data_IF_941626824475
#
_entry.id   IF_941626824475
#
_cell.length_a   1.000
_cell.length_b   1.000
_cell.length_c   1.000
_cell.angle_alpha   90.00
_cell.angle_beta   90.00
_cell.angle_gamma   90.00
#
_symmetry.space_group_name_H-M   'P 1'
#
loop_
_entity.id
_entity.type
_entity.pdbx_description
1 polymer ?
#
# COMPACT_ATOMS: atom_id res chain seq x y z
N UNK A 1 16.81 -4.32 14.59
CA UNK A 1 15.34 -4.61 13.92
C UNK A 1 14.54 -4.30 14.45
N UNK A 2 14.05 -4.86 16.19
CA UNK A 2 12.91 -4.32 16.84
C UNK A 2 12.74 -3.04 17.15
N UNK A 3 13.80 -2.02 17.04
CA UNK A 3 13.49 -0.57 17.57
C UNK A 3 12.84 -0.07 15.89
N UNK A 4 13.34 -0.10 15.04
CA UNK A 4 13.15 0.41 13.88
C UNK A 4 11.76 -0.17 13.08
N UNK A 5 11.29 -1.56 13.79
CA UNK A 5 9.89 -1.77 13.34
C UNK A 5 9.15 -0.57 14.28
N UNK A 6 8.90 -0.64 15.66
CA UNK A 6 8.17 -0.28 16.37
C UNK A 6 7.84 1.27 15.73
N UNK A 7 9.23 1.97 15.77
CA UNK A 7 9.22 3.12 14.69
C UNK A 7 8.53 3.44 13.88
N UNK A 8 8.23 2.39 13.15
CA UNK A 8 7.12 2.22 11.94
C UNK A 8 6.23 1.79 11.70
N UNK A 9 5.70 1.19 12.61
CA UNK A 9 4.23 0.54 12.92
C UNK A 9 2.98 1.51 12.57
N UNK A 10 2.98 2.44 12.63
CA UNK A 10 1.99 3.15 12.74
C UNK A 10 1.72 3.32 10.80
N UNK A 11 2.57 3.45 10.09
CA UNK A 11 2.68 3.60 8.56
C UNK A 11 3.01 2.44 8.45
N UNK A 12 3.05 1.05 8.74
CA UNK A 12 2.85 -0.09 8.15
C UNK A 12 1.38 -0.69 8.44
N UNK A 13 0.35 -0.06 9.63
CA UNK A 13 -0.46 -0.17 10.01
C UNK A 13 -1.72 0.64 9.32
N UNK A 14 -1.42 1.70 8.69
CA UNK A 14 -2.33 2.38 8.11
C UNK A 14 -2.32 2.17 6.30
N UNK A 15 -0.95 1.65 6.29
CA UNK A 15 -0.69 0.76 4.63
C UNK A 15 -1.28 -0.26 4.72
N UNK A 16 -1.72 -1.03 5.59
CA UNK A 16 -2.22 -2.23 5.46
C UNK A 16 -3.98 -2.27 5.21
N UNK A 17 -4.31 -1.27 6.21
CA UNK A 17 -5.64 -0.32 6.22
C UNK A 17 -6.04 0.20 5.01
N UNK A 18 -5.15 1.40 4.17
CA UNK A 18 -5.41 1.11 2.87
C UNK A 18 -5.51 0.37 2.07
N UNK A 19 -4.40 -0.50 1.75
CA UNK A 19 -4.45 -2.01 0.97
C UNK A 19 -6.00 -2.34 1.15
N UNK A 20 -6.15 -3.10 2.46
CA UNK A 20 -7.52 -3.71 2.56
C UNK A 20 -9.09 -3.03 2.00
N UNK A 21 -8.90 -1.48 2.17
CA UNK A 21 -9.72 -0.88 1.26
C UNK A 21 -9.72 -1.02 -0.26
N UNK A 22 -8.87 -0.81 -0.67
CA UNK A 22 -7.93 -1.41 -2.24
C UNK A 22 -8.88 -2.47 -2.53
N UNK A 23 -8.52 -3.31 -1.97
CA UNK A 23 -8.90 -4.63 -2.02
C UNK A 23 -10.47 -5.16 -1.91
N UNK A 24 -10.81 -4.88 -1.04
CA UNK A 24 -12.46 -4.58 -1.32
C UNK A 24 -13.19 -3.75 -2.22
N UNK A 25 -12.60 -2.74 -2.86
CA UNK A 25 -12.94 -1.72 -3.84
C UNK A 25 -12.98 -2.85 -5.42
N UNK A 26 -11.76 -3.63 -5.41
CA UNK A 26 -11.31 -4.64 -6.40
C UNK A 26 -12.57 -5.72 -6.30
N UNK A 27 -12.57 -5.57 -5.29
CA UNK A 27 -13.36 -7.25 -4.90
C UNK A 27 -14.77 -7.21 -5.73
N UNK A 28 -15.58 -5.50 -5.52
CA UNK A 28 -16.62 -5.41 -5.46
C UNK A 28 -17.07 -5.19 -7.27
N UNK A 29 -15.43 -5.23 -8.01
CA UNK A 29 -15.84 -4.68 -9.84
C UNK A 29 -16.74 -6.14 -9.80
N UNK A 30 -16.43 -7.57 -9.76
CA UNK A 30 -17.08 -8.54 -10.70
C UNK A 30 -18.49 -8.57 -10.61
N UNK A 31 -19.04 -8.03 -9.06
CA UNK A 31 -20.03 -7.46 -8.50
C UNK A 31 -21.12 -6.75 -9.51
N UNK A 32 -20.57 -5.52 -9.90
CA UNK A 32 -21.34 -4.72 -10.03
C UNK A 32 -21.50 -5.18 -11.84
N UNK A 33 -20.53 -5.65 -12.02
CA UNK A 33 -20.31 -5.79 -13.44
C UNK A 33 -21.58 -7.26 -14.03
N UNK A 34 -21.67 -7.80 -12.75
CA UNK A 34 -22.68 -8.66 -13.13
C UNK A 34 -23.87 -8.08 -13.01
N UNK A 35 -24.62 -7.16 -11.67
CA UNK A 35 -25.54 -6.45 -11.46
C UNK A 35 -25.89 -5.92 -13.08
N UNK A 36 -24.77 -5.72 -13.85
CA UNK A 36 -24.89 -5.05 -14.93
C UNK A 36 -25.21 -5.67 -16.22
N UNK A 37 -25.16 -7.28 -16.06
CA UNK A 37 -25.34 -7.74 -17.28
C UNK A 37 -26.82 -8.44 -16.80
N UNK A 38 -26.87 -8.93 -15.44
CA UNK A 38 -28.40 -9.35 -15.15
C UNK A 38 -29.21 -8.46 -14.99
N UNK A 39 -28.82 -7.08 -15.39
CA UNK A 39 -30.01 -6.08 -15.30
C UNK A 39 -31.32 -6.37 -16.58
N UNK A 40 -32.15 -6.13 -16.25
CA UNK A 40 -33.84 -6.28 -17.39
C UNK A 40 -33.15 -4.65 -17.70
N UNK A 41 -32.91 -5.11 -19.42
CA UNK A 41 -33.22 -3.69 -19.61
C UNK A 41 -34.18 -3.35 -20.39
N UNK A 42 -34.98 -4.39 -20.20
CA UNK A 42 -36.78 -3.74 -20.19
C UNK A 42 -37.33 -2.56 -19.18
N UNK A 43 -36.59 -2.81 -18.29
CA UNK A 43 -37.05 -1.43 -17.04
C UNK A 43 -36.64 0.14 -17.46
N UNK A 44 -35.28 0.02 -18.63
CA UNK A 44 -35.43 1.83 -19.03
C UNK A 44 -33.74 1.62 -18.62
N UNK A 45 -33.47 2.51 -19.60
CA UNK A 45 -32.12 3.24 -19.21
C UNK A 45 -31.37 3.45 -18.22
N UNK A 46 -32.40 4.40 -17.65
CA UNK A 46 -31.53 4.91 -16.20
C UNK A 46 -30.87 4.29 -15.31
N UNK A 47 -31.09 3.01 -15.05
CA UNK A 47 -30.79 1.91 -14.09
C UNK A 47 -29.17 1.24 -14.62
N UNK A 48 -29.04 0.80 -16.04
CA UNK A 48 -27.82 0.98 -16.45
C UNK A 48 -27.19 1.98 -16.28
N UNK A 49 -27.15 3.54 -16.21
CA UNK A 49 -26.55 4.36 -15.71
C UNK A 49 -26.06 4.79 -14.68
N UNK A 50 -26.64 4.21 -13.80
CA UNK A 50 -26.74 4.37 -12.15
C UNK A 50 -25.12 3.39 -11.96
N UNK A 51 -25.14 2.16 -12.74
CA UNK A 51 -23.98 0.98 -12.53
C UNK A 51 -22.86 1.55 -12.95
N UNK A 52 -22.99 1.86 -14.23
CA UNK A 52 -21.93 2.37 -14.85
C UNK A 52 -21.66 3.67 -14.33
N UNK A 53 -21.92 4.51 -12.99
CA UNK A 53 -21.53 5.40 -12.32
C UNK A 53 -21.34 5.02 -11.06
N UNK A 54 -21.67 4.18 -10.73
CA UNK A 54 -21.20 3.10 -9.29
C UNK A 54 -19.79 2.15 -9.45
N UNK A 55 -19.74 1.90 -10.65
CA UNK A 55 -18.43 1.04 -11.22
C UNK A 55 -17.29 2.08 -11.46
N UNK A 56 -17.73 3.49 -11.90
CA UNK A 56 -16.86 4.82 -12.45
C UNK A 56 -16.28 5.29 -10.80
N UNK A 57 -17.44 5.67 -9.56
CA UNK A 57 -16.85 5.47 -8.30
C UNK A 57 -15.88 4.52 -7.69
N UNK A 58 -16.18 3.27 -7.53
CA UNK A 58 -15.44 2.60 -7.19
C UNK A 58 -13.91 2.30 -7.06
N UNK A 59 -13.67 2.36 -9.13
CA UNK A 59 -12.70 2.67 -9.36
C UNK A 59 -11.99 3.66 -8.79
N UNK A 60 -12.76 4.82 -9.27
CA UNK A 60 -11.64 6.16 -8.06
C UNK A 60 -11.55 6.37 -6.99
N UNK A 61 -12.30 5.77 -6.07
CA UNK A 61 -12.05 5.23 -4.52
C UNK A 61 -10.88 4.30 -4.87
N UNK A 62 -10.80 2.89 -5.14
CA UNK A 62 -9.68 2.07 -5.07
C UNK A 62 -8.81 2.45 -5.31
N UNK A 63 -8.55 3.61 -6.87
CA UNK A 63 -7.29 4.30 -7.48
C UNK A 63 -6.80 5.21 -6.15
N UNK A 64 -7.50 6.22 -5.47
CA UNK A 64 -7.16 7.11 -4.61
C UNK A 64 -6.61 6.59 -3.22
N UNK A 65 -7.11 4.99 -2.53
CA UNK A 65 -6.37 4.59 -1.58
C UNK A 65 -5.08 3.71 -2.04
N UNK A 66 -5.38 3.04 -3.19
CA UNK A 66 -4.16 2.64 -3.35
C UNK A 66 -2.72 3.83 -3.39
N UNK A 67 -3.10 4.91 -4.47
CA UNK A 67 -1.89 5.97 -3.86
C UNK A 67 -1.51 7.07 -2.59
N UNK A 68 -2.47 6.86 -1.81
CA UNK A 68 -2.32 6.90 -0.39
C UNK A 68 -1.06 5.98 -0.30
N UNK A 69 -1.47 4.56 -0.19
CA UNK A 69 -0.60 3.09 0.22
C UNK A 69 0.31 3.40 0.33
N UNK A 70 0.88 3.79 -1.52
CA UNK A 70 2.17 4.11 -2.05
C UNK A 70 2.50 5.13 -1.26
N UNK A 71 2.21 6.49 -1.10
CA UNK A 71 3.09 7.73 -0.70
C UNK A 71 3.72 7.40 0.85
N UNK A 72 2.78 6.32 1.99
CA UNK A 72 2.99 5.69 2.74
C UNK A 72 4.43 4.57 2.49
N UNK A 73 4.21 3.67 1.63
CA UNK A 73 5.13 2.82 1.27
C UNK A 73 6.72 3.51 0.80
N UNK A 74 6.35 4.70 0.41
CA UNK A 74 7.77 5.58 -0.02
C UNK A 74 8.04 6.47 0.87
N UNK A 75 7.43 6.82 1.69
CA UNK A 75 8.16 7.24 3.14
C UNK A 75 8.51 6.50 4.16
N UNK A 76 7.81 5.42 3.94
CA UNK A 76 8.45 4.06 4.54
C UNK A 76 9.88 3.80 4.22
N UNK A 77 10.23 3.27 3.37
CA UNK A 77 11.04 2.96 2.33
C UNK A 77 12.45 3.96 2.67
N UNK A 78 12.27 5.40 2.39
CA UNK A 78 13.33 6.40 2.28
C UNK A 78 13.74 6.59 3.82
N UNK A 79 12.92 6.51 5.35
CA UNK A 79 13.07 6.49 6.59
C UNK A 79 13.96 5.44 6.56
N UNK A 80 13.53 4.16 6.17
CA UNK A 80 14.21 2.64 6.40
C UNK A 80 15.38 2.55 5.95
N UNK A 81 15.60 2.93 5.02
CA UNK A 81 16.76 2.96 4.04
C UNK A 81 17.70 4.00 4.97
N UNK A 82 17.64 5.29 5.07
CA UNK A 82 18.45 6.29 5.99
C UNK A 82 19.21 5.52 7.59
N UNK A 83 18.31 4.80 8.06
CA UNK A 83 18.85 4.67 9.36
C UNK A 83 19.20 2.98 9.11
N UNK A 84 18.60 2.21 8.17
CA UNK A 84 20.12 0.65 7.85
C UNK A 84 21.23 2.10 7.58
N UNK A 85 21.16 2.55 6.67
CA UNK A 85 23.16 3.15 6.16
C UNK A 85 23.45 4.00 7.38
N UNK A 86 22.91 4.30 8.22
CA UNK A 86 23.61 5.15 9.27
C UNK A 86 24.15 4.17 10.30
N UNK A 87 23.26 3.31 11.26
CA UNK A 87 24.03 1.81 11.84
C UNK A 87 24.36 1.16 10.78
N UNK A 88 24.77 0.46 9.87
CA UNK A 88 26.09 0.06 8.49
C UNK A 88 27.47 0.66 9.04
N UNK A 89 27.43 2.64 8.78
CA UNK A 89 28.52 3.15 8.63
C UNK A 89 29.14 3.25 10.36
N UNK A 90 28.04 3.55 11.28
CA UNK A 90 28.25 3.74 12.46
C UNK A 90 28.99 2.15 13.23
N UNK A 91 28.60 0.65 12.69
CA UNK A 91 29.38 -0.19 12.46
C UNK A 91 30.30 -0.50 11.60
N UNK A 92 30.69 0.10 10.65
CA UNK A 92 32.13 -0.21 9.96
C UNK A 92 33.09 0.90 11.12
N UNK A 93 32.43 1.75 11.28
CA UNK A 93 33.69 2.95 11.60
C UNK A 93 33.86 2.70 13.02
N UNK A 94 32.79 2.03 13.54
CA UNK A 94 33.15 1.63 14.95
C UNK A 94 33.94 0.37 15.00
N UNK A 95 34.52 -0.19 13.79
CA UNK A 95 35.28 -1.57 13.70
C UNK A 95 36.26 -1.44 14.52
N UNK A 96 36.88 -1.64 15.23
CA UNK A 96 38.35 -1.80 16.08
C UNK A 96 39.38 -2.31 15.06
N UNK A 97 40.58 -1.59 15.11
CA UNK A 97 41.63 -2.31 14.38
C UNK A 97 42.16 -3.62 14.26
N UNK A 98 42.00 -3.94 16.03
CA UNK A 98 42.45 -5.13 16.67
C UNK A 98 41.74 -6.18 15.80
N UNK A 99 40.67 -6.15 14.96
CA UNK A 99 39.81 -7.39 14.30
C UNK A 99 40.11 -7.75 12.95
N UNK A 100 40.69 -5.79 12.44
CA UNK A 100 40.47 -6.20 11.33
C UNK A 100 42.11 -6.36 11.01
N UNK A 101 43.00 -6.81 11.57
CA UNK A 101 44.23 -7.97 11.73
C UNK A 101 44.04 -9.01 11.78
N UNK A 102 43.24 -8.98 12.32
CA UNK A 102 42.84 -10.94 12.40
C UNK A 102 42.18 -11.40 11.65
N UNK A 103 42.08 -10.92 10.48
CA UNK A 103 41.44 -11.89 9.42
C UNK A 103 42.60 -12.05 7.90
N UNK A 104 43.59 -12.17 8.60
CA UNK A 104 44.85 -12.44 7.73
C UNK A 104 45.35 -13.85 8.12
#
# INVERSE_FOLDING_TARGET
MKKYLNKTKSIILIQILTDAIYIAAIASIPYIIKLLIDYDYSKGSKGIVIFILMYLFVVVVGMLFQYISQLYCWKFRKNFNILIKEDIFKSILNYSYKKFTNQN
#
